data_IF_223851305291
#
_entry.id   IF_223851305291
#
_cell.length_a   1.000
_cell.length_b   1.000
_cell.length_c   1.000
_cell.angle_alpha   90.00
_cell.angle_beta   90.00
_cell.angle_gamma   90.00
#
_symmetry.space_group_name_H-M   'P 1'
#
loop_
_entity.id
_entity.type
_entity.pdbx_description
1 polymer ?
#
# COMPACT_ATOMS: atom_id res chain seq x y z
N UNK A 1 -3.06 42.95 17.46
CA UNK A 1 -4.27 42.07 17.84
C UNK A 1 -5.05 41.28 17.45
N UNK A 2 -4.81 39.62 18.45
CA UNK A 2 -4.08 38.33 17.63
C UNK A 2 -5.84 37.87 18.40
N UNK A 3 -6.64 37.82 17.89
CA UNK A 3 -7.45 36.92 17.83
C UNK A 3 -6.69 35.50 17.63
N UNK A 4 -6.89 34.39 18.85
CA UNK A 4 -6.68 33.58 19.40
C UNK A 4 -8.10 32.85 19.40
N UNK A 5 -8.27 31.48 18.19
CA UNK A 5 -9.59 30.55 18.42
C UNK A 5 -9.62 29.86 19.39
N UNK A 6 -9.75 29.24 20.11
CA UNK A 6 -9.61 27.87 20.94
C UNK A 6 -9.97 26.82 19.93
N UNK A 7 -8.65 25.57 20.14
CA UNK A 7 -8.69 24.60 19.80
C UNK A 7 -8.77 23.53 21.07
N UNK A 8 -10.32 23.95 21.03
CA UNK A 8 -10.51 22.25 22.03
C UNK A 8 -12.13 21.95 21.90
N UNK A 9 -12.16 21.01 21.44
CA UNK A 9 -13.95 19.76 21.17
C UNK A 9 -13.29 18.59 19.75
N UNK A 10 -12.41 18.36 20.33
CA UNK A 10 -12.03 16.76 19.17
C UNK A 10 -11.05 15.77 20.00
N UNK A 11 -12.00 15.71 20.82
CA UNK A 11 -11.34 14.41 21.90
C UNK A 11 -12.46 13.94 22.73
N UNK A 12 -13.11 13.01 21.65
CA UNK A 12 -13.96 11.77 22.34
C UNK A 12 -13.93 10.74 21.58
N UNK A 13 -13.21 9.75 20.87
CA UNK A 13 -13.53 8.79 20.14
C UNK A 13 -12.20 7.67 20.10
N UNK A 14 -11.21 7.41 21.25
CA UNK A 14 -10.51 6.65 21.22
C UNK A 14 -11.22 5.24 21.51
N UNK A 15 -11.49 4.73 20.37
CA UNK A 15 -12.04 3.39 20.73
C UNK A 15 -10.47 2.57 20.64
N UNK A 16 -10.72 1.38 21.46
CA UNK A 16 -8.96 0.68 22.41
C UNK A 16 -8.31 0.32 21.23
N UNK A 17 -7.87 0.72 20.60
CA UNK A 17 -6.44 0.73 19.67
C UNK A 17 -5.64 -0.53 20.85
N UNK A 18 -5.88 -1.71 20.43
CA UNK A 18 -5.02 -2.68 21.14
C UNK A 18 -3.75 -3.17 20.54
N UNK A 19 -2.62 -3.13 21.08
CA UNK A 19 -1.33 -2.83 20.93
C UNK A 19 -0.66 -3.32 19.24
N UNK A 20 -0.05 -3.20 18.93
CA UNK A 20 0.39 -3.14 17.38
C UNK A 20 1.59 -4.40 17.38
N UNK A 21 0.95 -5.53 17.07
CA UNK A 21 1.32 -7.21 16.98
C UNK A 21 0.54 -7.39 15.73
N UNK A 22 -0.14 -6.50 14.95
CA UNK A 22 -0.94 -6.82 14.33
C UNK A 22 -0.32 -6.70 12.69
N UNK A 23 0.40 -7.33 11.65
CA UNK A 23 1.03 -7.22 10.92
C UNK A 23 1.23 -7.97 9.66
N UNK A 24 1.58 -8.86 8.64
CA UNK A 24 1.92 -9.60 8.13
C UNK A 24 2.96 -9.92 8.28
N UNK A 25 3.16 -11.58 8.42
CA UNK A 25 4.69 -12.25 8.56
C UNK A 25 4.69 -13.46 7.56
N UNK A 26 5.62 -14.15 7.20
CA UNK A 26 5.92 -14.86 6.67
C UNK A 26 6.85 -15.94 7.22
N UNK A 27 6.82 -17.56 6.91
CA UNK A 27 7.34 -18.56 7.65
C UNK A 27 7.71 -19.65 6.27
N UNK A 28 9.06 -19.15 5.59
CA UNK A 28 9.26 -20.29 4.95
C UNK A 28 8.83 -20.18 3.45
N UNK A 29 7.98 -19.23 3.38
CA UNK A 29 7.41 -18.93 2.01
C UNK A 29 7.95 -19.07 1.00
N UNK A 30 7.61 -19.97 0.11
CA UNK A 30 8.36 -20.20 -2.15
C UNK A 30 6.42 -20.33 -3.10
N UNK A 31 6.94 -20.13 -3.25
CA UNK A 31 5.76 -20.06 -4.95
C UNK A 31 6.77 -20.24 -5.75
N UNK A 32 6.36 -21.67 -6.54
CA UNK A 32 6.79 -22.16 -7.86
C UNK A 32 5.80 -22.82 -8.46
N UNK A 33 6.26 -22.11 -10.07
CA UNK A 33 5.49 -22.55 -11.24
C UNK A 33 6.01 -23.90 -11.44
N UNK A 34 5.14 -24.26 -12.71
CA UNK A 34 6.51 -25.92 -13.89
C UNK A 34 7.55 -25.49 -14.25
N UNK A 35 8.68 -25.87 -13.51
CA UNK A 35 10.22 -25.57 -14.15
C UNK A 35 10.86 -24.43 -13.61
N UNK A 36 10.40 -23.59 -12.99
CA UNK A 36 10.59 -22.44 -12.06
C UNK A 36 10.22 -22.00 -11.04
N UNK A 37 11.26 -21.57 -9.73
CA UNK A 37 11.03 -21.22 -8.52
C UNK A 37 11.02 -19.31 -8.93
N UNK A 38 9.73 -18.88 -8.28
CA UNK A 38 9.66 -17.21 -8.62
C UNK A 38 10.00 -17.15 -7.52
N UNK A 39 9.31 -17.54 -6.30
CA UNK A 39 10.29 -17.05 -4.80
C UNK A 39 10.49 -18.46 -3.55
N UNK A 40 11.66 -17.81 -3.47
CA UNK A 40 12.82 -19.33 -2.96
C UNK A 40 12.20 -18.70 -1.35
N UNK A 41 12.50 -19.89 -0.28
CA UNK A 41 12.09 -19.81 0.92
C UNK A 41 12.24 -18.09 1.14
N UNK A 42 11.16 -17.44 1.94
CA UNK A 42 11.36 -16.49 2.65
C UNK A 42 10.59 -15.95 3.92
N UNK A 43 11.06 -15.53 5.27
CA UNK A 43 10.70 -15.69 5.96
C UNK A 43 10.87 -13.81 6.58
N UNK A 44 9.84 -13.08 6.87
CA UNK A 44 9.80 -11.82 7.17
C UNK A 44 8.71 -11.24 7.84
N UNK A 45 8.45 -10.20 8.40
CA UNK A 45 7.43 -9.44 9.38
C UNK A 45 7.37 -8.22 8.74
N UNK A 46 6.33 -7.85 8.67
CA UNK A 46 6.49 -6.22 8.22
C UNK A 46 5.74 -5.58 8.96
N UNK A 47 6.34 -4.25 9.14
CA UNK A 47 5.92 -4.01 10.29
C UNK A 47 4.62 -3.08 10.07
N UNK A 48 3.68 -3.03 11.34
CA UNK A 48 2.35 -2.31 11.51
C UNK A 48 1.94 -1.31 11.57
N UNK A 49 1.73 -0.28 10.90
CA UNK A 49 1.24 0.77 11.16
C UNK A 49 2.21 1.47 10.20
N UNK A 50 3.12 0.93 9.45
CA UNK A 50 3.87 1.42 8.59
C UNK A 50 3.66 1.59 6.72
N UNK A 51 5.07 2.23 6.05
CA UNK A 51 4.49 2.07 4.94
C UNK A 51 5.50 1.30 4.56
N UNK A 52 5.59 0.26 4.10
CA UNK A 52 6.56 -0.73 3.69
C UNK A 52 6.69 -0.87 2.22
N UNK A 53 8.16 -0.50 1.31
CA UNK A 53 8.26 -0.76 -0.14
C UNK A 53 8.76 -2.12 0.12
N UNK A 54 8.43 -2.70 -1.27
CA UNK A 54 8.50 -3.88 -1.64
C UNK A 54 9.75 -3.24 -3.42
N UNK A 55 10.95 -3.55 -2.94
CA UNK A 55 11.83 -3.29 -4.09
C UNK A 55 12.88 -4.29 -5.09
N UNK A 56 13.35 -4.04 -5.93
CA UNK A 56 14.25 -4.72 -6.79
C UNK A 56 13.57 -4.87 -7.95
N UNK A 57 15.01 -5.47 -8.61
CA UNK A 57 14.45 -5.03 -10.48
C UNK A 57 12.88 -5.94 -11.09
N UNK A 58 12.81 -5.87 -12.53
CA UNK A 58 11.45 -6.84 -12.72
C UNK A 58 11.71 -8.42 -12.87
N UNK A 59 10.92 -8.79 -12.12
CA UNK A 59 10.72 -10.29 -12.33
C UNK A 59 11.33 -10.94 -11.04
N UNK A 60 11.87 -9.84 -9.86
CA UNK A 60 12.52 -10.13 -9.23
C UNK A 60 11.70 -11.17 -7.58
N UNK A 61 10.12 -11.49 -8.17
CA UNK A 61 8.70 -11.94 -7.51
C UNK A 61 7.69 -10.75 -6.47
N UNK A 62 8.06 -9.41 -6.55
CA UNK A 62 7.38 -8.71 -5.51
C UNK A 62 5.96 -9.00 -6.01
N UNK A 63 5.70 -8.50 -6.77
CA UNK A 63 4.35 -8.67 -7.28
C UNK A 63 3.41 -9.86 -6.89
N UNK A 64 4.53 -10.97 -7.22
CA UNK A 64 3.85 -12.60 -6.44
C UNK A 64 3.73 -12.25 -5.47
N UNK A 65 4.56 -11.90 -4.42
CA UNK A 65 4.95 -11.47 -2.80
C UNK A 65 3.18 -10.89 -2.68
N UNK A 66 3.19 -9.64 -2.96
CA UNK A 66 2.07 -9.20 -3.17
C UNK A 66 0.64 -10.30 -2.78
N UNK A 67 0.99 -10.65 -4.28
CA UNK A 67 -0.33 -11.71 -4.43
C UNK A 67 -1.02 -12.54 -3.46
N UNK A 68 0.61 -13.55 -3.14
CA UNK A 68 0.05 -14.14 -1.72
C UNK A 68 -0.76 -13.77 -0.19
N UNK A 69 -0.04 -12.31 -0.48
CA UNK A 69 -0.51 -11.35 0.66
C UNK A 69 -1.89 -10.78 0.52
N UNK A 70 -2.64 -10.91 -0.40
CA UNK A 70 -3.57 -10.83 -0.87
C UNK A 70 -4.72 -11.77 -0.92
N UNK A 71 -3.99 -13.05 -0.82
CA UNK A 71 -4.29 -14.33 -0.99
C UNK A 71 -5.38 -14.05 -2.73
N UNK A 72 -4.65 -13.47 -3.54
CA UNK A 72 -5.08 -13.90 -4.77
C UNK A 72 -3.82 -14.77 -5.44
N UNK A 73 -2.78 -15.40 -4.45
CA UNK A 73 -1.94 -16.47 -4.86
C UNK A 73 -1.90 -17.28 -3.92
N UNK A 74 -1.88 -18.60 -4.09
CA UNK A 74 -1.11 -19.30 -2.44
C UNK A 74 -0.07 -19.82 -2.71
N UNK A 75 0.78 -19.40 -1.68
CA UNK A 75 2.34 -20.02 -1.96
C UNK A 75 1.77 -22.07 -1.94
N UNK A 76 3.27 -22.23 -2.34
CA UNK A 76 3.54 -23.16 -2.84
C UNK A 76 4.37 -24.11 -1.65
N UNK A 77 4.50 -23.48 -0.82
CA UNK A 77 5.05 -24.16 0.57
C UNK A 77 5.31 -22.75 1.85
N UNK A 78 5.52 -23.10 3.12
CA UNK A 78 5.27 -21.89 4.09
C UNK A 78 4.11 -21.46 4.31
N UNK A 79 4.40 -20.80 5.47
CA UNK A 79 2.55 -19.91 6.01
C UNK A 79 2.80 -18.69 5.78
N UNK A 80 1.35 -17.78 5.68
CA UNK A 80 1.79 -16.79 5.45
C UNK A 80 0.55 -16.27 6.52
N UNK A 81 0.70 -15.65 7.47
CA UNK A 81 0.20 -15.09 8.47
C UNK A 81 -0.48 -13.82 8.61
N UNK A 82 -1.30 -13.45 8.80
CA UNK A 82 -2.22 -12.03 9.50
C UNK A 82 -2.58 -11.96 10.65
N UNK A 83 -1.62 -11.28 11.36
CA UNK A 83 -2.33 -10.94 13.17
C UNK A 83 -2.06 -12.21 13.81
N UNK A 84 -1.02 -13.00 13.23
CA UNK A 84 -0.55 -14.34 13.64
C UNK A 84 -1.57 -15.73 13.56
N UNK A 85 -2.45 -15.29 12.67
CA UNK A 85 -3.33 -16.01 12.03
C UNK A 85 -3.14 -16.74 10.83
N UNK A 86 -2.85 -17.96 10.07
CA UNK A 86 -2.71 -18.26 8.94
C UNK A 86 -4.07 -17.76 8.02
N UNK A 87 -3.63 -17.31 6.96
CA UNK A 87 -4.14 -16.69 5.61
C UNK A 87 -5.20 -17.53 5.30
N UNK A 88 -5.12 -19.29 5.50
CA UNK A 88 -6.05 -20.44 5.60
C UNK A 88 -7.00 -20.53 6.29
N UNK A 89 -6.81 -19.18 7.01
CA UNK A 89 -8.19 -19.93 7.96
C UNK A 89 -9.02 -18.43 8.01
N UNK A 90 -8.83 -17.76 7.98
CA UNK A 90 -9.60 -16.51 7.39
C UNK A 90 -10.68 -16.44 7.01
N UNK A 91 -11.83 -16.28 7.16
CA UNK A 91 -12.99 -16.32 5.92
C UNK A 91 -12.97 -14.90 5.27
N UNK A 92 -13.30 -15.31 3.82
CA UNK A 92 -13.14 -14.04 3.05
C UNK A 92 -13.86 -12.41 3.29
N UNK A 93 -14.68 -12.35 4.08
CA UNK A 93 -15.62 -10.84 4.59
C UNK A 93 -14.50 -10.85 5.48
N UNK A 94 -14.64 -11.52 6.49
CA UNK A 94 -13.46 -11.13 7.27
C UNK A 94 -12.18 -10.89 6.98
N UNK A 95 -11.31 -11.40 6.18
CA UNK A 95 -9.90 -11.19 5.83
C UNK A 95 -10.60 -9.47 4.38
N UNK A 96 -11.29 -9.34 3.81
CA UNK A 96 -12.00 -8.19 3.29
C UNK A 96 -11.77 -7.24 3.91
N UNK A 97 -12.23 -7.18 5.08
CA UNK A 97 -12.40 -5.95 6.15
C UNK A 97 -10.85 -5.72 6.88
N UNK A 98 -9.69 -6.47 6.91
CA UNK A 98 -8.64 -6.29 7.56
C UNK A 98 -7.64 -5.89 6.71
N UNK A 99 -7.95 -6.59 5.01
CA UNK A 99 -7.16 -6.39 4.01
C UNK A 99 -7.43 -5.72 2.57
N UNK A 100 -6.84 -4.53 2.26
CA UNK A 100 -7.62 -3.80 1.02
C UNK A 100 -6.12 -4.07 -0.50
N UNK A 101 -6.09 -4.56 -1.35
CA UNK A 101 -5.91 -4.67 -2.75
C UNK A 101 -5.98 -4.02 -4.11
N UNK A 102 -5.05 -2.93 -4.11
CA UNK A 102 -4.78 -2.42 -5.54
C UNK A 102 -4.05 -3.32 -6.50
N UNK A 103 -4.44 -3.65 -7.99
CA UNK A 103 -3.85 -4.26 -8.72
C UNK A 103 -3.15 -3.50 -9.46
N UNK A 104 -2.16 -3.79 -9.80
CA UNK A 104 -1.29 -2.89 -10.94
C UNK A 104 -2.12 -2.16 -12.16
N UNK A 105 -3.18 -3.16 -12.77
CA UNK A 105 -3.62 -2.53 -13.63
C UNK A 105 -5.36 -2.81 -13.20
N UNK A 106 -5.39 -1.54 -13.30
CA UNK A 106 -6.97 -0.73 -12.48
C UNK A 106 -8.12 -1.90 -13.39
N UNK A 107 -8.97 -2.58 -12.66
CA UNK A 107 -10.19 -2.63 -13.37
C UNK A 107 -11.13 -1.64 -14.00
N UNK A 108 -11.58 -1.86 -14.98
CA UNK A 108 -12.98 -0.86 -15.66
C UNK A 108 -13.78 -0.50 -14.56
N UNK A 109 -13.76 0.69 -14.89
CA UNK A 109 -15.37 1.20 -13.91
C UNK A 109 -15.77 2.04 -14.64
N UNK A 110 -16.27 1.56 -16.10
CA UNK A 110 -17.10 2.28 -17.18
C UNK A 110 -18.62 3.18 -16.84
N UNK A 111 -18.72 3.98 -16.88
CA UNK A 111 -20.12 4.53 -16.69
C UNK A 111 -20.51 4.45 -14.87
N UNK A 112 -19.11 4.41 -14.24
CA UNK A 112 -19.32 5.16 -12.97
C UNK A 112 -19.14 6.22 -12.80
N UNK A 113 -19.88 6.86 -11.68
CA UNK A 113 -19.06 8.30 -10.95
C UNK A 113 -17.91 7.95 -9.94
N UNK A 114 -16.95 8.43 -9.76
CA UNK A 114 -16.38 8.93 -8.61
C UNK A 114 -17.08 8.07 -6.98
N UNK A 115 -17.70 8.82 -6.77
CA UNK A 115 -19.17 8.24 -5.68
C UNK A 115 -19.16 7.04 -5.84
N UNK A 116 -19.47 6.51 -6.84
CA UNK A 116 -20.41 4.44 -6.96
C UNK A 116 -19.07 3.67 -6.79
N UNK A 117 -17.70 4.60 -7.54
CA UNK A 117 -16.64 3.14 -7.45
C UNK A 117 -16.15 3.72 -5.89
N UNK A 118 -16.14 4.51 -5.47
CA UNK A 118 -15.41 4.71 -4.01
C UNK A 118 -16.68 3.82 -3.03
N UNK A 119 -18.33 3.62 -3.21
CA UNK A 119 -18.99 3.35 -2.40
C UNK A 119 -18.75 1.68 -2.74
N UNK A 120 -18.24 1.15 -3.97
CA UNK A 120 -18.15 -0.17 -4.15
C UNK A 120 -16.97 -0.87 -2.64
N UNK A 121 -15.98 0.12 -2.38
CA UNK A 121 -14.94 0.02 -1.45
C UNK A 121 -15.72 -0.52 0.43
N UNK A 122 -17.40 -0.39 0.52
CA UNK A 122 -17.80 -0.53 1.40
C UNK A 122 -18.50 -1.97 1.61
N UNK A 123 -18.38 -2.59 0.45
CA UNK A 123 -19.09 -4.24 -0.02
C UNK A 123 -19.17 -5.05 1.24
N UNK A 124 -18.02 -5.04 1.52
CA UNK A 124 -17.10 -5.99 2.70
C UNK A 124 -18.02 -5.70 3.96
N UNK A 125 -18.81 -4.74 4.37
CA UNK A 125 -19.44 -4.25 5.30
C UNK A 125 -20.73 -4.85 5.68
N UNK A 126 -21.44 -4.95 4.23
CA UNK A 126 -23.13 -5.24 4.09
C UNK A 126 -23.31 -6.16 2.97
N UNK A 127 -22.11 -6.80 2.44
CA UNK A 127 -22.38 -7.68 1.38
C UNK A 127 -23.51 -7.73 0.04
N UNK A 128 -23.96 -8.83 -0.09
CA UNK A 128 -24.90 -8.70 -1.95
C UNK A 128 -26.35 -8.25 -1.21
N UNK A 129 -26.41 -8.80 -0.12
CA UNK A 129 -27.86 -8.40 0.22
C UNK A 129 -27.75 -7.37 1.22
N UNK A 130 -27.14 -6.66 1.81
CA UNK A 130 -27.36 -6.36 3.03
C UNK A 130 -27.48 -4.64 2.54
N UNK A 131 -28.03 -3.43 3.07
CA UNK A 131 -28.13 -2.24 2.82
C UNK A 131 -27.51 -1.46 2.85
N UNK A 132 -27.20 -0.43 2.32
CA UNK A 132 -26.11 0.71 1.96
C UNK A 132 -26.70 1.60 3.19
N UNK A 133 -25.77 2.07 4.19
CA UNK A 133 -26.61 2.71 5.17
C UNK A 133 -26.19 4.16 5.19
N UNK A 134 -26.43 4.96 6.44
CA UNK A 134 -26.11 6.41 6.94
C UNK A 134 -24.33 6.02 6.93
N UNK A 135 -23.94 5.33 7.59
CA UNK A 135 -22.37 5.33 8.14
C UNK A 135 -21.51 4.77 6.69
N UNK A 136 -22.46 3.87 5.90
CA UNK A 136 -21.12 3.85 5.09
C UNK A 136 -21.21 5.25 3.49
N UNK A 137 -22.55 6.03 3.75
CA UNK A 137 -22.27 7.39 3.52
C UNK A 137 -21.63 8.21 3.74
N UNK A 138 -21.15 8.19 5.05
CA UNK A 138 -20.22 9.10 5.78
C UNK A 138 -18.91 8.51 5.08
N UNK A 139 -18.37 7.21 5.42
CA UNK A 139 -17.39 6.77 4.98
C UNK A 139 -16.80 7.11 3.45
N UNK A 140 -18.00 6.87 2.55
CA UNK A 140 -17.30 7.27 1.03
C UNK A 140 -16.97 8.86 1.19
N UNK A 141 -17.69 9.83 1.53
CA UNK A 141 -17.57 11.14 2.03
C UNK A 141 -16.49 11.72 2.68
N UNK A 142 -15.86 11.01 3.36
CA UNK A 142 -14.95 11.04 4.04
C UNK A 142 -13.56 10.88 3.46
N UNK A 143 -13.63 9.27 2.34
CA UNK A 143 -12.77 8.73 1.71
C UNK A 143 -12.15 9.61 0.80
N UNK A 144 -13.86 10.28 0.04
CA UNK A 144 -13.40 11.09 -1.33
C UNK A 144 -12.98 12.36 -0.65
N UNK A 145 -12.89 13.12 0.51
CA UNK A 145 -12.37 14.00 1.04
C UNK A 145 -10.92 14.20 1.14
N UNK A 146 -10.55 13.13 2.04
CA UNK A 146 -8.97 12.98 2.06
C UNK A 146 -8.44 12.62 1.13
N UNK A 147 -8.56 12.07 -0.51
CA UNK A 147 -7.80 11.76 -1.29
C UNK A 147 -8.44 13.36 -2.49
N UNK A 148 -9.06 14.44 -2.24
CA UNK A 148 -9.33 15.86 -2.69
C UNK A 148 -9.99 15.47 -3.74
N UNK A 149 -10.89 14.93 -3.78
CA UNK A 149 -12.28 14.18 -4.82
C UNK A 149 -13.24 15.02 -4.64
N UNK A 150 -13.97 15.62 -3.82
CA UNK A 150 -15.10 16.13 -3.80
C UNK A 150 -15.65 16.85 -4.87
N UNK A 151 -15.04 17.68 -5.66
CA UNK A 151 -15.21 18.19 -6.64
C UNK A 151 -15.14 17.43 -7.44
N UNK A 152 -14.88 16.29 -7.74
CA UNK A 152 -15.38 15.42 -8.70
C UNK A 152 -15.87 14.33 -8.43
N UNK A 153 -16.62 14.52 -7.24
CA UNK A 153 -17.55 12.76 -6.79
C UNK A 153 -18.40 12.75 -7.96
N UNK A 154 -19.20 13.28 -8.67
CA UNK A 154 -20.45 13.26 -9.71
C UNK A 154 -19.63 13.13 -10.85
N UNK A 155 -18.53 13.03 -11.36
CA UNK A 155 -17.71 12.77 -13.02
C UNK A 155 -17.22 11.46 -13.08
N UNK A 156 -17.75 11.05 -13.80
CA UNK A 156 -17.37 9.67 -14.27
C UNK A 156 -16.12 9.48 -14.52
N UNK A 157 -15.39 8.14 -13.78
CA UNK A 157 -14.28 7.63 -13.63
C UNK A 157 -13.31 7.53 -14.57
N UNK A 158 -13.56 7.07 -16.11
CA UNK A 158 -13.83 7.49 -17.25
C UNK A 158 -13.08 8.88 -18.06
N UNK A 159 -13.16 9.90 -17.29
CA UNK A 159 -13.51 11.32 -17.41
C UNK A 159 -12.21 11.87 -17.00
N UNK A 160 -11.80 11.48 -16.13
CA UNK A 160 -10.75 11.89 -14.85
C UNK A 160 -9.19 11.33 -15.64
N UNK A 161 -8.65 12.17 -15.49
CA UNK A 161 -6.52 12.36 -15.68
C UNK A 161 -6.36 11.22 -15.13
N UNK A 162 -5.23 10.72 -15.48
CA UNK A 162 -4.52 9.35 -15.14
C UNK A 162 -4.20 9.67 -13.08
N UNK A 163 -4.21 10.74 -12.68
CA UNK A 163 -3.71 10.68 -11.38
C UNK A 163 -4.99 11.26 -10.36
N UNK A 164 -6.08 11.61 -11.06
CA UNK A 164 -7.57 11.47 -10.76
C UNK A 164 -8.38 10.20 -10.80
N UNK A 165 -7.82 9.26 -11.52
CA UNK A 165 -8.18 8.19 -11.60
C UNK A 165 -7.65 7.07 -10.85
N UNK A 166 -6.74 7.05 -10.23
CA UNK A 166 -5.72 6.78 -9.46
C UNK A 166 -6.40 7.11 -7.98
N UNK A 167 -6.05 8.59 -7.72
CA UNK A 167 -6.76 8.49 -6.58
C UNK A 167 -8.58 8.65 -6.15
N UNK A 168 -9.09 7.89 -7.08
CA UNK A 168 -10.19 7.59 -7.10
C UNK A 168 -10.37 6.21 -6.34
N UNK A 169 -9.71 5.09 -7.00
CA UNK A 169 -9.25 3.66 -6.16
C UNK A 169 -8.71 4.02 -5.33
N UNK A 170 -7.94 4.62 -4.66
CA UNK A 170 -7.29 5.22 -3.54
C UNK A 170 -8.30 5.09 -2.09
N UNK A 171 -9.08 6.44 -2.66
CA UNK A 171 -10.15 6.26 -2.25
C UNK A 171 -11.21 4.89 -1.97
N UNK A 172 -11.52 4.25 -2.78
CA UNK A 172 -12.40 3.40 -2.55
C UNK A 172 -11.73 2.31 -1.67
N UNK A 173 -10.29 1.99 -1.61
CA UNK A 173 -9.89 1.26 -0.55
C UNK A 173 -9.64 2.01 1.20
N UNK A 174 -9.52 3.70 1.04
CA UNK A 174 -9.70 4.11 2.11
C UNK A 174 -11.49 4.05 2.89
N UNK A 175 -12.24 3.35 1.62
CA UNK A 175 -13.55 3.66 1.85
C UNK A 175 -14.15 2.21 2.53
N UNK A 176 -13.65 1.45 2.30
CA UNK A 176 -12.89 -0.08 2.76
C UNK A 176 -12.78 0.17 4.05
N UNK A 177 -12.30 0.64 4.77
CA UNK A 177 -11.52 0.82 6.07
C UNK A 177 -10.80 -0.06 6.69
N UNK A 178 -9.71 -0.67 5.83
CA UNK A 178 -9.18 -2.04 6.48
C UNK A 178 -7.69 -1.13 7.12
N UNK A 179 -7.27 -2.56 7.69
CA UNK A 179 -6.06 -2.11 8.48
C UNK A 179 -4.80 -2.28 7.44
N UNK A 180 -4.89 -2.91 6.21
CA UNK A 180 -3.91 -3.25 5.61
C UNK A 180 -4.15 -2.55 4.36
N UNK A 181 -3.16 -1.82 3.76
CA UNK A 181 -3.28 -1.69 2.24
C UNK A 181 -2.24 -2.61 1.66
N UNK A 182 -2.77 -2.86 0.44
CA UNK A 182 -1.35 -3.37 -0.22
C UNK A 182 -1.71 -3.49 -1.94
N UNK A 183 -0.57 -2.21 -2.40
CA UNK A 183 -0.73 -2.06 -3.48
C UNK A 183 0.07 -2.25 -4.63
N UNK A 184 -0.04 -2.52 -6.07
CA UNK A 184 1.04 -3.18 -7.09
C UNK A 184 0.94 -2.08 -7.77
N UNK A 185 2.31 -1.45 -7.52
CA UNK A 185 2.83 -0.63 -8.29
C UNK A 185 1.75 0.66 -8.45
N UNK A 186 1.37 1.28 -7.45
CA UNK A 186 0.41 2.32 -7.19
C UNK A 186 0.83 3.72 -8.50
N UNK A 187 2.01 3.43 -8.79
CA UNK A 187 2.45 4.70 -9.40
C UNK A 187 3.01 4.89 -10.88
N UNK A 188 2.97 3.37 -11.40
CA UNK A 188 3.59 2.99 -12.52
C UNK A 188 2.72 3.35 -14.17
N UNK A 189 1.52 4.44 -14.11
CA UNK A 189 1.45 5.09 -15.46
C UNK A 189 1.41 6.36 -15.02
N UNK A 190 1.70 6.90 -13.98
CA UNK A 190 1.76 8.34 -13.59
C UNK A 190 2.83 9.23 -14.05
N UNK A 191 2.84 10.73 -14.22
CA UNK A 191 3.97 11.41 -14.44
C UNK A 191 4.69 11.28 -13.18
N UNK A 192 5.93 12.55 -13.07
CA UNK A 192 6.42 12.63 -11.69
C UNK A 192 5.68 13.02 -10.72
N UNK A 193 4.66 14.25 -11.02
CA UNK A 193 4.07 15.28 -10.30
C UNK A 193 3.17 14.26 -9.60
N UNK A 194 2.00 13.40 -10.64
CA UNK A 194 1.39 12.61 -9.99
C UNK A 194 1.81 11.49 -8.87
N UNK A 195 2.85 11.21 -9.25
CA UNK A 195 3.73 10.02 -8.07
C UNK A 195 3.93 10.05 -7.28
N UNK A 196 4.48 12.24 -7.04
CA UNK A 196 5.20 12.73 -6.00
C UNK A 196 3.59 12.96 -4.75
N UNK A 197 2.14 13.18 -5.84
CA UNK A 197 1.22 13.31 -4.79
C UNK A 197 0.39 12.06 -4.18
N UNK A 198 0.52 10.96 -4.87
CA UNK A 198 0.04 9.76 -4.52
C UNK A 198 1.09 9.09 -3.06
N UNK A 199 1.65 9.11 -3.45
CA UNK A 199 2.76 8.46 -2.48
C UNK A 199 3.00 9.34 -1.05
N UNK A 200 2.84 10.53 -1.22
CA UNK A 200 2.51 11.49 -0.26
C UNK A 200 1.34 11.52 0.65
N UNK A 201 0.34 10.79 -0.46
CA UNK A 201 -1.24 10.90 -0.46
C UNK A 201 -0.91 9.57 1.02
N UNK A 202 -0.42 8.27 0.38
CA UNK A 202 -0.48 6.51 1.06
C UNK A 202 0.31 7.11 2.41
N UNK A 203 1.77 7.87 2.18
CA UNK A 203 2.91 8.16 3.39
C UNK A 203 1.68 8.73 4.37
N UNK A 204 0.61 9.98 4.25
CA UNK A 204 0.40 10.56 5.01
C UNK A 204 -1.13 9.82 5.85
N UNK A 205 -1.86 9.24 4.65
CA UNK A 205 -2.87 7.91 4.98
C UNK A 205 -2.25 7.13 6.89
N UNK A 206 -1.18 6.86 6.47
CA UNK A 206 -0.54 5.66 7.15
C UNK A 206 -0.38 6.32 8.29
N UNK A 207 0.08 7.34 8.15
CA UNK A 207 0.62 8.26 9.82
C UNK A 207 -0.53 8.24 10.24
N UNK A 208 -1.59 9.43 9.53
CA UNK A 208 -2.72 9.88 9.81
C UNK A 208 -4.15 8.48 11.30
N UNK A 209 -4.02 7.42 10.38
CA UNK A 209 -4.55 6.19 10.30
C UNK A 209 -4.26 5.09 11.27
N UNK A 210 -2.72 4.89 11.35
CA UNK A 210 -2.50 3.81 11.54
C UNK A 210 -2.27 2.77 10.89
N UNK A 211 -2.29 2.99 9.52
CA UNK A 211 -2.39 2.34 8.51
C UNK A 211 -1.50 1.32 8.22
N UNK A 212 -1.64 0.20 8.13
CA UNK A 212 0.01 -0.93 7.72
C UNK A 212 -0.24 -0.60 5.94
N UNK A 213 1.10 -0.39 5.17
CA UNK A 213 0.85 -0.53 3.38
C UNK A 213 2.18 -0.99 3.24
N UNK A 214 1.94 -2.02 2.17
CA UNK A 214 2.64 -2.91 1.93
C UNK A 214 2.69 -2.55 0.04
N UNK A 215 3.81 -1.77 -0.71
CA UNK A 215 4.07 -1.25 -2.00
C UNK A 215 4.99 -1.42 -2.44
N UNK A 216 4.26 -2.35 -3.76
CA UNK A 216 5.62 -2.34 -4.81
C UNK A 216 6.22 -1.34 -5.59
N UNK A 217 7.20 -0.54 -5.70
CA UNK A 217 7.70 0.25 -6.08
C UNK A 217 8.79 0.34 -6.91
N UNK A 218 9.22 0.86 -7.94
CA UNK A 218 10.21 0.98 -8.98
C UNK A 218 11.23 1.51 -8.84
N UNK A 219 11.05 2.97 -8.39
CA UNK A 219 11.97 4.19 -7.74
C UNK A 219 12.36 3.87 -6.94
N UNK A 220 13.45 3.79 -5.99
CA UNK A 220 13.98 3.48 -4.76
C UNK A 220 14.10 5.09 -4.59
N UNK A 221 14.61 5.99 -5.12
CA UNK A 221 14.23 7.26 -4.02
C UNK A 221 12.80 7.57 -4.26
N UNK A 222 12.09 7.48 -4.58
CA UNK A 222 10.38 7.99 -4.59
C UNK A 222 10.27 6.86 -2.99
N UNK A 223 11.01 5.10 -3.05
CA UNK A 223 10.43 4.61 -1.79
C UNK A 223 11.21 4.76 -0.50
N UNK A 224 12.62 4.91 -1.15
CA UNK A 224 13.50 6.18 0.24
C UNK A 224 12.66 7.41 0.99
N UNK A 225 11.88 8.06 0.38
CA UNK A 225 11.21 9.28 0.55
C UNK A 225 9.78 9.04 1.03
N UNK A 226 9.39 8.04 0.66
CA UNK A 226 8.09 7.90 1.28
C UNK A 226 7.96 6.90 1.96
N UNK A 227 8.44 5.92 2.22
CA UNK A 227 8.51 4.48 2.64
C UNK A 227 8.91 4.66 4.10
N UNK A 228 8.67 3.93 5.16
CA UNK A 228 9.27 4.14 6.66
C UNK A 228 10.37 3.05 7.23
N UNK A 229 10.25 1.60 6.15
CA UNK A 229 10.72 0.62 5.78
C UNK A 229 10.65 -0.34 4.52
N UNK A 230 11.58 -0.74 4.37
CA UNK A 230 12.08 -1.22 2.60
C UNK A 230 12.67 -2.80 2.81
N UNK A 231 11.71 -3.54 1.68
CA UNK A 231 12.44 -4.65 1.63
C UNK A 231 13.15 -5.55 0.21
N UNK A 232 13.75 -5.46 -0.05
CA UNK A 232 14.54 -5.98 -1.28
C UNK A 232 14.39 -6.72 -2.08
N UNK A 233 14.07 -7.49 -3.13
CA UNK A 233 13.71 -8.84 -3.16
C UNK A 233 14.60 -8.74 -4.88
N UNK A 234 15.84 -9.92 -5.02
CA UNK A 234 16.38 -10.22 -6.90
C UNK A 234 16.20 -11.24 -6.49
N UNK A 235 16.04 -12.24 -7.64
CA UNK A 235 15.88 -13.39 -8.13
C UNK A 235 14.96 -14.40 -7.04
N UNK A 236 13.73 -13.58 -6.64
CA UNK A 236 13.08 -14.35 -5.84
C UNK A 236 13.80 -14.39 -4.45
N UNK A 237 14.77 -13.94 -3.82
CA UNK A 237 15.52 -14.26 -2.54
C UNK A 237 15.32 -12.52 -2.15
N UNK A 238 15.21 -12.65 -0.59
CA UNK A 238 15.81 -10.77 -0.08
C UNK A 238 16.95 -10.79 -0.09
N UNK A 239 17.10 -9.98 -0.55
CA UNK A 239 18.86 -9.63 -0.82
C UNK A 239 19.15 -8.70 1.14
N UNK A 240 17.79 -7.75 1.32
CA UNK A 240 18.02 -6.57 2.19
C UNK A 240 16.92 -6.42 3.14
N UNK A 241 16.57 -5.56 4.27
CA UNK A 241 15.73 -5.21 4.63
C UNK A 241 15.78 -4.48 5.40
N UNK A 242 15.15 -2.96 6.00
CA UNK A 242 15.44 -2.23 6.91
C UNK A 242 14.96 -0.72 6.60
N UNK A 243 15.09 0.33 7.43
CA UNK A 243 14.82 1.62 7.01
C UNK A 243 15.35 1.95 5.67
N UNK A 244 15.00 3.27 4.95
CA UNK A 244 15.71 3.75 4.06
C UNK A 244 17.05 4.10 3.98
N UNK A 245 17.68 4.69 5.01
CA UNK A 245 18.83 5.60 5.74
C UNK A 245 20.21 3.55 5.84
N UNK A 246 19.55 2.54 5.84
CA UNK A 246 20.02 1.82 6.14
C UNK A 246 20.40 0.87 4.95
N UNK A 247 19.33 1.10 3.64
CA UNK A 247 19.68 0.70 2.30
C UNK A 247 20.41 1.59 1.54
N UNK A 248 20.02 2.74 1.69
CA UNK A 248 20.97 4.11 0.75
C UNK A 248 21.73 3.69 0.77
N UNK A 249 22.96 2.63 0.67
CA UNK A 249 24.57 3.05 0.46
C UNK A 249 24.38 1.86 -0.81
N UNK A 250 25.73 2.52 -1.96
CA UNK A 250 26.34 1.77 -3.08
C UNK A 250 26.14 0.31 -3.26
N UNK A 251 26.72 -0.42 -2.18
CA UNK A 251 26.85 -1.77 -2.22
C UNK A 251 25.71 -2.66 -2.27
N UNK A 252 25.11 -2.05 -0.85
CA UNK A 252 23.28 -2.77 -1.07
C UNK A 252 22.44 -2.40 -2.39
N UNK A 253 22.77 -1.27 -3.05
CA UNK A 253 22.08 -1.02 -4.17
C UNK A 253 22.65 -1.33 -5.30
N UNK A 254 23.79 -1.65 -5.36
CA UNK A 254 24.67 -3.25 -6.45
C UNK A 254 24.00 -4.28 -6.61
N UNK A 255 23.86 -4.84 -4.94
CA UNK A 255 23.40 -6.08 -4.88
C UNK A 255 21.79 -5.74 -5.19
N UNK A 256 21.08 -5.19 -5.04
CA UNK A 256 19.68 -5.23 -5.18
C UNK A 256 19.39 -4.96 -7.08
N UNK A 257 20.09 -4.24 -7.66
CA UNK A 257 19.91 -3.56 -9.14
C UNK A 257 21.04 -3.86 -10.09
N UNK A 258 22.16 -5.17 -9.20
CA UNK A 258 23.42 -5.62 -10.27
C UNK A 258 23.92 -4.65 -11.13
N UNK A 259 24.21 -3.29 -10.61
CA UNK A 259 24.59 -2.19 -11.35
C UNK A 259 25.32 -1.40 -10.04
N UNK A 260 26.79 -0.74 -11.02
CA UNK A 260 27.02 0.41 -9.42
C UNK A 260 25.87 1.35 -9.42
N UNK A 261 25.92 1.63 -7.85
CA UNK A 261 24.93 3.34 -7.92
C UNK A 261 25.83 3.99 -6.75
N UNK A 262 25.80 5.44 -7.21
CA UNK A 262 25.96 6.69 -6.52
C UNK A 262 25.43 7.07 -5.14
N UNK A 263 25.60 7.41 -4.08
CA UNK A 263 24.40 7.95 -3.10
C UNK A 263 24.87 9.75 -3.05
N UNK A 264 24.37 10.50 -2.89
CA UNK A 264 24.39 11.85 -2.51
C UNK A 264 23.38 12.39 -1.67
N UNK A 265 24.24 13.05 -0.42
CA UNK A 265 22.99 13.88 0.66
C UNK A 265 22.15 14.54 -0.05
N UNK A 266 20.79 14.44 0.57
CA UNK A 266 19.60 15.18 0.30
C UNK A 266 19.80 16.58 0.43
N UNK A 267 19.76 17.63 -0.52
CA UNK A 267 19.85 19.06 0.26
C UNK A 267 19.10 19.27 1.39
N UNK A 268 17.92 18.92 1.16
CA UNK A 268 17.30 19.24 2.52
C UNK A 268 17.07 18.51 3.61
N UNK A 269 18.13 17.54 3.75
CA UNK A 269 18.09 16.69 5.16
C UNK A 269 16.86 15.47 4.65
N UNK A 270 16.42 15.19 3.65
CA UNK A 270 15.80 14.32 3.81
C UNK A 270 16.64 12.67 3.23
N UNK A 271 15.50 11.89 2.97
CA UNK A 271 16.72 10.40 2.55
C UNK A 271 17.71 11.12 1.37
N UNK A 272 19.12 10.18 2.11
CA UNK A 272 19.67 10.39 0.08
C UNK A 272 19.24 9.87 -1.07
N UNK A 273 20.01 10.35 -2.00
CA UNK A 273 19.27 10.75 -3.18
C UNK A 273 20.59 9.69 -4.14
N UNK A 274 20.16 7.92 -4.71
CA UNK A 274 20.58 7.37 -5.37
C UNK A 274 20.96 8.07 -7.03
N UNK A 275 21.75 7.38 -7.37
CA UNK A 275 22.20 7.72 -9.02
C UNK A 275 22.92 6.46 -9.71
N UNK A 276 22.74 6.06 -10.87
CA UNK A 276 23.63 5.30 -11.68
C UNK A 276 24.67 6.19 -12.26
N UNK A 277 25.83 5.23 -11.35
CA UNK A 277 27.60 5.70 -12.13
C UNK A 277 27.98 5.30 -13.39
#
# INVERSE_FOLDING_TARGET
>A
MCFGVPFNKLATMQDKISPPDAGFSLKDVTFRVPGRTLLHPLSLTFPAGKVTGLIGHNGSGKSTLLKMLGRHQKPSGGDVLLNGEPLADWNSKAFAREVAYLPQQLPAAEGMTVRELVAIGRYPWHGALGRFGAEDRERVEEAISLVGLKPLAHRLVDSLSGGERQRAWIAMLVAQNSRCLLLDEPTSALDIAHQVDVLALIHRLSQQRGLTVIAVLHDINMAARYCDHLVALRGGEMIAQGSPLELMNGETLQQIYGIPMGILPHPAGLAPVSFVC
#
